data_IF_975445791375
#
_entry.id   IF_975445791375
#
_cell.length_a   1.000
_cell.length_b   1.000
_cell.length_c   1.000
_cell.angle_alpha   90.00
_cell.angle_beta   90.00
_cell.angle_gamma   90.00
#
_symmetry.space_group_name_H-M   'P 1'
#
loop_
_entity.id
_entity.type
_entity.pdbx_description
1 polymer ?
#
# COMPACT_ATOMS: atom_id res chain seq x y z
N UNK A 1 35.06 -12.50 102.14
CA UNK A 1 36.57 -13.81 101.97
C UNK A 1 36.00 -14.83 101.10
N UNK A 2 36.02 -14.96 99.83
CA UNK A 2 37.29 -14.87 99.40
C UNK A 2 37.35 -15.57 97.67
N UNK A 3 37.60 -15.23 96.93
CA UNK A 3 38.26 -15.85 95.30
C UNK A 3 39.23 -16.85 95.57
N UNK A 4 39.22 -17.25 94.87
CA UNK A 4 38.86 -17.48 93.09
C UNK A 4 39.62 -19.29 92.56
N UNK A 5 39.49 -18.94 91.07
CA UNK A 5 39.97 -19.96 90.22
C UNK A 5 39.17 -20.77 89.43
N UNK A 6 39.95 -19.90 87.93
CA UNK A 6 39.90 -20.22 86.36
C UNK A 6 40.09 -21.88 86.12
N UNK A 7 39.23 -22.63 85.37
CA UNK A 7 39.81 -23.52 83.81
C UNK A 7 39.69 -23.00 82.90
N UNK A 8 40.47 -23.01 82.06
CA UNK A 8 40.61 -23.02 80.26
C UNK A 8 40.18 -24.13 79.23
N UNK A 9 40.03 -23.92 78.32
CA UNK A 9 40.08 -24.62 76.90
C UNK A 9 38.52 -25.53 77.00
N UNK A 10 37.97 -25.56 75.75
CA UNK A 10 38.31 -25.85 74.44
C UNK A 10 37.13 -25.07 73.46
N UNK A 11 38.08 -24.56 71.93
CA UNK A 11 37.29 -23.95 70.86
C UNK A 11 36.00 -24.55 70.43
N UNK A 12 35.21 -23.88 69.40
CA UNK A 12 33.93 -24.57 68.98
C UNK A 12 33.37 -23.00 68.23
N UNK A 13 33.12 -23.30 66.97
CA UNK A 13 32.96 -22.27 66.20
C UNK A 13 32.03 -21.46 66.55
N UNK A 14 31.92 -19.99 66.34
CA UNK A 14 31.26 -19.07 66.89
C UNK A 14 29.55 -18.66 65.82
N UNK A 15 28.36 -18.27 65.63
CA UNK A 15 27.38 -18.82 64.36
C UNK A 15 27.74 -16.74 63.91
N UNK A 16 27.69 -17.48 62.57
CA UNK A 16 27.65 -15.82 61.40
C UNK A 16 26.72 -14.45 62.28
N UNK A 17 27.07 -13.45 61.94
CA UNK A 17 26.12 -12.49 61.76
C UNK A 17 24.97 -12.08 60.90
N UNK A 18 23.70 -12.17 61.62
CA UNK A 18 22.43 -12.32 60.86
C UNK A 18 22.62 -11.15 59.92
N UNK A 19 22.21 -11.25 58.61
CA UNK A 19 21.92 -10.30 57.57
C UNK A 19 20.86 -9.39 57.78
N UNK A 20 20.66 -8.11 57.68
CA UNK A 20 20.00 -7.12 57.42
C UNK A 20 19.21 -7.64 56.09
N UNK A 21 18.02 -7.25 56.22
CA UNK A 21 17.10 -7.29 54.53
C UNK A 21 17.20 -5.76 53.64
N UNK A 22 18.06 -6.45 52.57
CA UNK A 22 18.65 -5.54 51.66
C UNK A 22 17.19 -5.01 51.31
N UNK A 23 16.72 -4.14 51.65
CA UNK A 23 16.09 -2.89 50.69
C UNK A 23 16.58 -2.72 48.83
N UNK A 24 16.30 -3.47 47.98
CA UNK A 24 16.53 -3.55 46.81
C UNK A 24 15.57 -2.46 46.38
N UNK A 25 16.25 -0.88 45.92
CA UNK A 25 15.73 -0.11 45.49
C UNK A 25 15.10 -0.48 44.13
N UNK A 26 14.40 -0.53 43.09
CA UNK A 26 14.16 -1.10 41.75
C UNK A 26 15.73 -0.32 41.16
N UNK A 27 15.95 -1.22 39.91
CA UNK A 27 17.11 -0.54 39.34
C UNK A 27 16.32 0.22 38.19
N UNK A 28 17.16 1.57 37.95
CA UNK A 28 16.55 2.20 36.59
C UNK A 28 16.43 1.33 35.29
N UNK A 29 16.95 0.39 35.08
CA UNK A 29 16.50 -0.30 34.37
C UNK A 29 14.97 -1.09 34.02
N UNK A 30 14.30 -1.04 34.93
CA UNK A 30 13.00 -1.23 34.76
C UNK A 30 11.56 -0.28 34.92
N UNK A 31 12.51 0.51 34.63
CA UNK A 31 10.95 1.94 34.50
C UNK A 31 11.15 1.60 32.86
N UNK A 32 9.94 1.40 32.71
CA UNK A 32 8.55 1.38 31.51
C UNK A 32 8.60 2.36 31.17
N UNK A 33 9.17 3.27 30.24
CA UNK A 33 8.95 4.27 29.05
C UNK A 33 7.65 4.73 28.15
N UNK A 34 7.45 5.62 27.72
CA UNK A 34 6.44 6.03 26.71
C UNK A 34 6.82 5.25 25.97
N UNK A 35 8.28 5.99 25.37
CA UNK A 35 8.95 5.63 23.87
C UNK A 35 9.17 3.97 24.26
N UNK A 36 9.68 3.69 25.02
CA UNK A 36 10.16 2.25 25.15
C UNK A 36 8.59 1.50 24.96
N UNK A 37 7.93 1.84 25.25
CA UNK A 37 6.07 0.94 24.70
C UNK A 37 5.69 1.20 23.76
N UNK A 38 5.94 2.49 23.16
CA UNK A 38 5.96 2.83 21.65
C UNK A 38 6.67 1.98 20.98
N UNK A 39 7.89 2.03 21.04
CA UNK A 39 8.53 1.25 20.09
C UNK A 39 8.59 -0.27 20.24
N UNK A 40 7.78 -1.29 21.32
CA UNK A 40 7.65 -2.32 21.33
C UNK A 40 6.67 -2.57 20.35
N UNK A 41 5.43 -2.03 20.60
CA UNK A 41 4.41 -1.92 19.79
C UNK A 41 4.27 -1.95 18.54
N UNK A 42 4.87 -0.49 18.28
CA UNK A 42 5.49 -0.55 16.59
C UNK A 42 6.85 -1.68 16.01
N UNK A 43 7.45 -2.67 16.89
CA UNK A 43 8.01 -3.31 16.17
C UNK A 43 7.26 -4.58 16.13
N UNK A 44 6.49 -5.02 16.99
CA UNK A 44 5.75 -6.48 16.48
C UNK A 44 4.35 -6.05 15.92
N UNK A 45 4.04 -5.11 15.21
CA UNK A 45 2.94 -4.69 14.34
C UNK A 45 4.37 -4.78 13.09
N UNK A 46 4.95 -4.29 12.79
CA UNK A 46 6.03 -4.31 11.96
C UNK A 46 6.26 -5.76 11.00
N UNK A 47 6.46 -6.82 12.73
CA UNK A 47 7.06 -7.95 12.28
C UNK A 47 5.71 -8.85 12.71
N UNK A 48 4.51 -8.28 12.43
CA UNK A 48 3.42 -9.09 12.26
C UNK A 48 3.06 -10.03 13.26
N UNK A 49 3.40 -9.69 14.39
CA UNK A 49 3.59 -10.43 15.63
C UNK A 49 2.53 -10.25 16.72
N UNK A 50 1.25 -9.85 15.85
CA UNK A 50 0.37 -8.82 16.33
C UNK A 50 -0.29 -9.84 17.62
N UNK A 51 -0.22 -10.68 18.19
CA UNK A 51 -0.33 -11.48 19.44
C UNK A 51 0.32 -10.94 20.83
N UNK A 52 1.90 -10.41 20.47
CA UNK A 52 2.97 -9.68 21.07
C UNK A 52 2.66 -8.30 21.13
N UNK A 53 1.99 -7.74 20.42
CA UNK A 53 1.70 -6.30 19.87
C UNK A 53 0.64 -5.90 20.98
N UNK A 54 -0.68 -6.58 20.84
CA UNK A 54 -1.70 -6.47 21.54
C UNK A 54 -1.11 -6.90 23.43
N UNK A 55 -0.52 -7.73 23.57
CA UNK A 55 -0.27 -7.55 25.13
C UNK A 55 0.50 -6.19 25.31
N UNK A 56 1.69 -5.74 24.63
CA UNK A 56 1.95 -4.59 24.74
C UNK A 56 1.44 -3.52 24.71
N UNK A 57 -0.17 -2.99 23.97
CA UNK A 57 -0.41 -2.14 24.00
C UNK A 57 -1.63 -1.76 25.02
N UNK A 58 -1.92 -3.24 25.62
CA UNK A 58 -3.09 -3.42 26.65
C UNK A 58 -2.12 -2.64 27.96
N UNK A 59 -0.51 -3.46 28.21
CA UNK A 59 0.31 -2.92 29.18
C UNK A 59 0.59 -1.25 28.79
N UNK A 60 0.54 -0.79 27.74
CA UNK A 60 1.03 0.49 27.53
C UNK A 60 -0.29 1.51 27.80
N UNK A 61 -1.87 1.22 27.85
CA UNK A 61 -2.98 2.00 27.78
C UNK A 61 -3.37 1.26 29.47
N UNK A 62 -3.06 0.55 30.17
CA UNK A 62 -2.64 0.64 31.63
C UNK A 62 -2.44 1.51 32.53
N UNK A 63 -0.79 1.68 31.62
CA UNK A 63 0.16 2.19 32.23
C UNK A 63 0.05 4.01 32.01
N UNK A 64 -0.08 4.44 30.97
CA UNK A 64 -0.57 5.46 30.21
C UNK A 64 -1.65 5.60 29.46
N UNK A 65 -2.98 5.74 30.53
CA UNK A 65 -4.70 5.67 30.01
C UNK A 65 -4.80 7.05 29.54
N UNK A 66 -4.22 8.21 29.36
CA UNK A 66 -3.92 9.63 28.55
C UNK A 66 -3.26 9.88 27.95
N UNK A 67 -2.11 8.93 27.54
CA UNK A 67 -1.00 9.72 26.70
C UNK A 67 -1.56 9.11 25.07
N UNK A 68 -1.70 9.91 24.38
CA UNK A 68 -2.70 10.72 23.02
C UNK A 68 -1.70 9.64 21.97
N UNK A 69 -0.48 9.15 22.16
CA UNK A 69 0.70 8.85 21.39
C UNK A 69 0.19 6.81 21.06
N UNK A 70 0.53 6.93 22.93
CA UNK A 70 -0.13 5.56 23.17
C UNK A 70 -1.45 4.42 22.89
N UNK A 71 -2.80 6.08 22.91
CA UNK A 71 -3.74 5.59 22.60
C UNK A 71 -3.60 5.32 21.15
N UNK A 72 -3.56 6.34 20.18
CA UNK A 72 -3.13 5.63 18.77
C UNK A 72 -2.54 4.58 18.15
N UNK A 73 -1.45 4.57 18.39
CA UNK A 73 -0.67 3.48 18.20
C UNK A 73 -1.38 1.88 19.14
N UNK A 74 -1.91 1.66 20.16
CA UNK A 74 -2.84 0.83 20.40
C UNK A 74 -3.97 0.75 19.92
N UNK A 75 -4.58 1.83 19.44
CA UNK A 75 -6.15 1.98 18.13
C UNK A 75 -5.38 1.24 17.05
N UNK A 76 -3.95 1.21 16.40
CA UNK A 76 -3.75 0.98 14.69
C UNK A 76 -3.70 -0.97 15.22
N UNK A 77 -2.77 -1.27 16.59
CA UNK A 77 -2.51 -3.04 16.80
C UNK A 77 -4.16 -3.01 16.96
N UNK A 78 -5.19 -2.81 17.97
CA UNK A 78 -6.21 -3.46 17.79
C UNK A 78 -7.41 -3.39 16.42
N UNK A 79 -6.96 -2.33 15.37
CA UNK A 79 -7.32 -2.15 13.87
C UNK A 79 -6.89 -3.85 13.65
N UNK A 80 -5.25 -3.73 13.02
CA UNK A 80 -5.05 -5.29 12.73
C UNK A 80 -5.17 -6.40 13.24
N UNK A 81 -5.55 -6.21 14.58
CA UNK A 81 -5.85 -7.79 15.39
C UNK A 81 -7.37 -7.55 14.99
N UNK A 82 -8.43 -6.73 14.49
CA UNK A 82 -9.71 -6.90 14.38
C UNK A 82 -10.53 -6.93 15.17
N UNK A 83 -9.73 -6.16 16.15
CA UNK A 83 -10.71 -5.69 17.81
C UNK A 83 -11.46 -4.13 17.61
N UNK A 84 -12.33 -4.11 16.60
CA UNK A 84 -12.48 -2.77 16.35
C UNK A 84 -13.20 -2.06 17.16
N UNK A 85 -13.77 -2.17 18.26
CA UNK A 85 -14.66 -1.79 19.56
C UNK A 85 -13.45 -1.21 20.42
N UNK A 86 -12.44 -1.93 20.50
CA UNK A 86 -10.80 -1.36 21.31
C UNK A 86 -10.57 -0.36 20.81
N UNK A 87 -10.19 -0.56 18.82
CA UNK A 87 -9.33 0.62 18.87
C UNK A 87 -10.60 1.96 18.68
N UNK A 88 -11.90 1.55 18.25
CA UNK A 88 -12.70 2.87 18.55
C UNK A 88 -12.58 3.45 19.41
N UNK A 89 -12.64 2.77 20.72
CA UNK A 89 -12.55 3.46 21.94
C UNK A 89 -11.07 4.25 22.38
N UNK A 90 -10.71 3.55 22.02
CA UNK A 90 -8.75 4.06 21.98
C UNK A 90 -8.96 5.55 21.17
N UNK A 91 -9.10 5.57 19.82
CA UNK A 91 -9.36 6.62 19.32
C UNK A 91 -10.14 7.92 19.85
N UNK A 92 -11.33 7.38 20.45
CA UNK A 92 -12.28 8.58 20.76
C UNK A 92 -11.93 9.05 22.07
N UNK A 93 -11.06 8.17 22.89
CA UNK A 93 -10.30 8.54 23.86
C UNK A 93 -8.90 9.79 23.63
N UNK A 94 -8.41 9.08 22.46
CA UNK A 94 -7.24 9.86 22.27
C UNK A 94 -7.82 11.97 21.56
N UNK A 95 -9.13 12.03 20.89
CA UNK A 95 -9.65 12.91 20.49
C UNK A 95 -10.16 13.59 21.73
N UNK A 96 -10.62 12.87 22.84
CA UNK A 96 -11.30 13.76 24.07
C UNK A 96 -10.21 14.12 24.81
N UNK A 97 -8.72 13.66 24.75
CA UNK A 97 -7.56 13.89 25.38
C UNK A 97 -7.16 15.44 24.60
N UNK A 98 -7.13 15.43 23.42
CA UNK A 98 -6.26 16.06 22.64
C UNK A 98 -7.36 16.53 20.90
N UNK A 99 -8.04 17.29 21.17
CA UNK A 99 -8.74 17.54 20.38
C UNK A 99 -8.73 18.40 18.79
N UNK A 100 -7.71 18.77 19.51
CA UNK A 100 -7.40 20.29 18.27
C UNK A 100 -5.79 19.78 17.73
N UNK A 101 -4.83 18.73 18.27
CA UNK A 101 -3.91 18.34 18.01
C UNK A 101 -3.54 16.90 17.41
N UNK A 102 -3.06 16.74 16.64
CA UNK A 102 -2.87 15.64 15.62
C UNK A 102 -4.27 14.88 15.21
N UNK A 103 -4.14 15.07 13.92
CA UNK A 103 -4.97 14.92 12.92
C UNK A 103 -5.43 13.20 12.67
N UNK A 104 -4.30 12.39 12.59
CA UNK A 104 -4.09 11.02 12.19
C UNK A 104 -4.99 10.25 12.98
N UNK A 105 -5.54 10.44 14.61
CA UNK A 105 -6.77 9.61 15.18
C UNK A 105 -8.07 9.93 14.85
N UNK A 106 -8.14 11.16 13.58
CA UNK A 106 -9.34 11.10 13.13
C UNK A 106 -9.53 10.44 11.98
N UNK A 107 -8.23 10.09 11.01
CA UNK A 107 -8.47 9.82 9.87
C UNK A 107 -8.42 8.03 10.25
N UNK A 108 -7.60 7.93 11.07
CA UNK A 108 -7.67 6.00 11.79
C UNK A 108 -8.57 5.76 12.37
N UNK A 109 -10.09 6.65 13.21
CA UNK A 109 -11.47 6.14 13.56
C UNK A 109 -12.18 6.64 12.40
N UNK A 110 -11.76 7.38 11.11
CA UNK A 110 -12.90 7.13 9.86
C UNK A 110 -12.68 6.01 9.22
N UNK A 111 -11.69 5.21 9.42
CA UNK A 111 -11.58 4.22 8.61
C UNK A 111 -12.10 2.83 9.35
N UNK A 112 -12.84 3.09 10.86
CA UNK A 112 -13.54 2.69 11.55
C UNK A 112 -15.34 2.18 11.38
N UNK A 113 -15.36 3.62 10.64
CA UNK A 113 -16.45 4.09 10.36
C UNK A 113 -17.25 3.84 8.68
N UNK A 114 -18.67 3.80 8.18
CA UNK A 114 -19.02 3.41 7.22
C UNK A 114 -19.81 5.21 6.76
N UNK A 115 -20.10 5.54 5.69
CA UNK A 115 -20.86 6.68 5.36
C UNK A 115 -20.69 7.60 5.77
N UNK A 116 -22.03 8.16 6.68
CA UNK A 116 -21.94 9.63 7.06
C UNK A 116 -20.77 9.91 8.10
N UNK A 117 -20.73 8.08 9.41
CA UNK A 117 -20.16 8.52 10.45
C UNK A 117 -18.22 8.56 10.12
N UNK A 118 -18.47 8.17 9.55
CA UNK A 118 -16.43 8.42 8.13
C UNK A 118 -16.55 9.38 7.69
N UNK A 119 -17.63 9.93 6.89
CA UNK A 119 -17.69 11.67 6.67
C UNK A 119 -17.13 12.62 7.57
N UNK A 120 -17.76 12.72 8.59
CA UNK A 120 -17.95 13.78 9.73
C UNK A 120 -16.31 13.48 10.25
N UNK A 121 -15.62 12.15 10.52
CA UNK A 121 -14.49 11.56 11.31
C UNK A 121 -13.03 12.73 10.30
N UNK A 122 -13.56 12.31 8.75
CA UNK A 122 -12.63 12.71 7.82
C UNK A 122 -12.68 14.32 7.92
N UNK A 123 -13.50 14.99 7.98
CA UNK A 123 -14.02 16.28 7.96
C UNK A 123 -13.41 17.18 8.96
N UNK A 124 -13.42 16.25 9.86
CA UNK A 124 -12.76 17.00 11.59
C UNK A 124 -11.44 16.43 11.29
N UNK A 125 -10.98 15.59 10.65
CA UNK A 125 -9.57 15.24 10.46
C UNK A 125 -9.00 16.43 9.37
N UNK A 126 -9.31 16.34 8.73
CA UNK A 126 -8.64 17.58 7.44
C UNK A 126 -9.00 19.39 7.96
N UNK A 127 -10.04 19.37 9.14
CA UNK A 127 -9.99 20.90 9.76
C UNK A 127 -9.00 20.85 10.32
N UNK A 128 -8.24 19.92 11.56
CA UNK A 128 -7.11 20.05 12.36
C UNK A 128 -6.28 20.41 11.31
N UNK A 129 -6.04 19.44 10.25
CA UNK A 129 -5.05 19.64 8.98
C UNK A 129 -4.81 21.15 8.73
N UNK A 130 -5.78 21.58 8.06
CA UNK A 130 -5.73 22.80 7.32
C UNK A 130 -5.70 23.60 8.68
N UNK A 131 -5.70 23.88 9.84
CA UNK A 131 -5.49 24.59 10.92
C UNK A 131 -3.71 24.62 11.35
N UNK A 132 -3.30 23.23 11.10
CA UNK A 132 -2.19 22.95 11.58
C UNK A 132 -1.20 23.79 10.51
N UNK A 133 -1.71 24.00 9.11
CA UNK A 133 -1.01 24.37 7.99
C UNK A 133 -1.02 25.48 7.94
N UNK A 134 -2.30 26.24 8.21
CA UNK A 134 -2.45 27.64 8.79
C UNK A 134 -1.47 28.68 9.62
N UNK A 135 -1.38 27.53 10.80
CA UNK A 135 -0.65 27.84 11.90
C UNK A 135 1.03 28.33 11.66
N UNK A 136 1.08 26.93 10.82
CA UNK A 136 2.83 26.83 10.27
C UNK A 136 2.75 28.00 9.24
N UNK A 137 2.21 28.40 8.47
CA UNK A 137 2.40 29.49 7.53
C UNK A 137 2.50 31.15 8.28
N UNK A 138 1.78 31.25 9.53
CA UNK A 138 1.64 32.31 10.21
C UNK A 138 2.29 32.43 11.28
N UNK A 139 3.43 31.52 11.72
CA UNK A 139 4.72 31.68 12.26
C UNK A 139 3.77 31.49 13.65
N UNK A 140 2.57 31.25 14.12
CA UNK A 140 2.27 31.07 15.34
C UNK A 140 2.53 29.64 15.68
N UNK A 141 3.39 29.26 16.76
CA UNK A 141 3.70 28.65 17.11
C UNK A 141 2.78 27.98 18.71
N UNK A 142 1.86 27.51 18.54
CA UNK A 142 0.47 26.85 19.10
C UNK A 142 0.26 26.22 20.49
N UNK A 143 1.02 27.25 21.47
CA UNK A 143 0.88 27.37 22.79
C UNK A 143 -0.03 28.14 23.68
N UNK A 144 -0.85 28.84 22.31
CA UNK A 144 -1.58 29.49 23.09
C UNK A 144 -2.77 28.31 23.37
N UNK A 145 -2.49 28.19 24.86
CA UNK A 145 -3.97 27.22 25.67
C UNK A 145 -5.23 27.97 25.51
N UNK A 146 -6.19 26.88 24.87
CA UNK A 146 -7.60 27.23 24.52
C UNK A 146 -8.11 28.12 26.43
N UNK A 147 -8.77 28.98 26.03
CA UNK A 147 -9.86 29.30 26.84
C UNK A 147 -11.14 29.20 26.03
N UNK A 148 -12.02 28.09 26.35
CA UNK A 148 -13.04 27.90 25.63
C UNK A 148 -14.39 29.12 25.38
N UNK A 149 -14.08 29.16 24.21
CA UNK A 149 -15.49 30.14 23.51
C UNK A 149 -16.42 29.24 22.46
N UNK A 150 -17.47 28.54 22.75
CA UNK A 150 -18.46 28.08 21.57
C UNK A 150 -18.81 28.62 21.00
N UNK A 151 -19.17 28.92 19.86
CA UNK A 151 -20.34 29.40 18.73
C UNK A 151 -19.83 28.94 17.21
N UNK A 152 -20.55 27.54 17.16
CA UNK A 152 -21.77 27.44 16.34
C UNK A 152 -21.84 28.48 14.59
N UNK A 153 -21.72 28.08 13.87
CA UNK A 153 -22.23 27.64 12.79
C UNK A 153 -21.83 27.24 11.65
N UNK A 154 -22.60 25.81 11.97
CA UNK A 154 -22.76 24.89 10.40
C UNK A 154 -24.04 25.67 10.04
N UNK A 155 -23.17 26.35 8.88
CA UNK A 155 -23.98 26.41 7.60
C UNK A 155 -23.86 25.28 6.36
N UNK A 156 -24.90 25.09 5.85
CA UNK A 156 -24.55 24.18 4.77
C UNK A 156 -24.18 24.51 3.33
N UNK A 157 -23.24 23.66 2.20
CA UNK A 157 -23.38 24.21 0.96
C UNK A 157 -24.51 24.62 0.49
N UNK A 158 -24.45 26.34 -0.03
CA UNK A 158 -25.02 26.80 -1.07
C UNK A 158 -24.00 27.07 -2.05
N UNK A 159 -24.38 27.41 -3.77
CA UNK A 159 -23.32 27.88 -4.41
C UNK A 159 -23.51 29.56 -4.86
N UNK A 160 -21.77 29.74 -5.32
CA UNK A 160 -22.41 31.37 -6.15
C UNK A 160 -20.61 30.88 -6.90
N UNK A 161 -20.80 30.95 -8.75
CA UNK A 161 -19.85 31.44 -9.24
C UNK A 161 -19.99 33.06 -9.35
N UNK A 162 -18.42 33.46 -9.72
CA UNK A 162 -17.88 34.55 -10.39
C UNK A 162 -16.57 35.22 -9.94
N UNK A 163 -15.68 35.00 -10.64
CA UNK A 163 -14.79 36.03 -11.05
C UNK A 163 -14.54 37.44 -10.45
N UNK A 164 -13.54 37.42 -9.81
CA UNK A 164 -12.31 38.67 -9.97
C UNK A 164 -10.82 38.74 -9.38
N UNK A 165 -9.89 38.91 -9.76
CA UNK A 165 -8.65 40.31 -9.58
C UNK A 165 -7.74 39.45 -7.86
N UNK A 166 -6.91 38.86 -8.08
CA UNK A 166 -5.32 38.78 -7.14
C UNK A 166 -5.20 40.21 -7.04
N UNK A 167 -4.59 40.54 -6.06
CA UNK A 167 -3.19 41.24 -5.91
C UNK A 167 -1.59 40.32 -5.51
N UNK A 168 -0.86 40.82 -6.57
CA UNK A 168 0.69 40.56 -6.17
C UNK A 168 1.05 40.70 -4.45
N UNK A 169 1.54 39.93 -4.11
CA UNK A 169 2.11 40.41 -2.71
C UNK A 169 3.78 39.55 -2.46
N UNK A 170 4.41 40.17 -2.22
CA UNK A 170 6.19 40.60 -2.28
C UNK A 170 6.92 39.22 -1.55
N UNK A 171 7.71 38.53 -2.00
CA UNK A 171 8.61 37.93 -1.84
C UNK A 171 9.79 38.22 -0.62
N UNK A 172 9.35 38.03 0.79
CA UNK A 172 10.56 37.98 1.70
C UNK A 172 11.25 37.06 1.92
N UNK A 173 12.77 37.20 1.21
CA UNK A 173 13.04 35.50 1.53
C UNK A 173 14.10 35.79 3.01
N UNK A 174 13.65 34.29 3.48
CA UNK A 174 14.35 34.03 4.62
C UNK A 174 15.17 32.25 4.45
N UNK A 175 16.43 32.28 4.75
CA UNK A 175 17.54 31.65 4.57
C UNK A 175 17.20 29.75 5.22
N UNK A 176 17.01 29.13 3.85
CA UNK A 176 16.81 27.89 4.04
C UNK A 176 18.42 26.63 4.80
N UNK A 177 18.52 27.41 5.89
CA UNK A 177 19.81 26.51 6.43
C UNK A 177 19.40 25.76 7.73
N UNK A 178 18.16 25.72 8.17
CA UNK A 178 17.82 24.60 9.21
C UNK A 178 18.12 23.31 9.13
N UNK A 179 18.65 22.33 9.43
CA UNK A 179 18.45 21.27 9.17
C UNK A 179 17.35 20.92 10.15
N UNK A 180 16.07 20.61 9.55
CA UNK A 180 15.47 19.95 10.11
C UNK A 180 15.22 18.61 10.87
N UNK A 181 14.78 18.61 12.04
CA UNK A 181 15.07 17.69 13.49
C UNK A 181 13.89 16.85 12.65
N UNK A 182 14.06 15.51 12.02
CA UNK A 182 13.15 14.39 11.34
C UNK A 182 11.71 14.04 12.66
N UNK A 183 11.74 14.31 13.45
CA UNK A 183 10.73 14.26 14.60
C UNK A 183 9.56 15.31 14.49
N UNK A 184 10.05 16.19 13.80
CA UNK A 184 9.10 18.07 14.34
C UNK A 184 8.14 17.52 13.08
N UNK A 185 8.99 17.04 12.02
CA UNK A 185 7.97 17.51 10.44
C UNK A 185 7.20 16.25 11.10
N UNK A 186 7.51 14.85 11.69
CA UNK A 186 6.12 14.15 11.38
C UNK A 186 4.42 14.83 12.19
N UNK A 187 4.80 15.57 12.95
CA UNK A 187 4.04 16.44 13.86
C UNK A 187 2.83 17.02 13.35
N UNK A 188 3.14 17.72 12.20
CA UNK A 188 2.53 18.22 10.71
C UNK A 188 1.84 17.53 9.93
N UNK A 189 0.84 18.05 9.16
CA UNK A 189 0.23 17.16 8.09
C UNK A 189 1.05 17.57 7.13
N UNK A 190 1.48 16.74 6.11
CA UNK A 190 2.13 17.11 4.66
C UNK A 190 1.24 17.33 3.53
N UNK A 191 1.35 18.49 2.70
CA UNK A 191 0.48 18.32 1.34
C UNK A 191 -0.12 16.68 0.71
N UNK A 192 0.64 15.92 1.11
CA UNK A 192 0.10 14.15 0.72
C UNK A 192 -0.86 14.10 1.49
N UNK A 193 -0.76 13.98 3.02
CA UNK A 193 -1.48 13.46 3.65
C UNK A 193 -2.80 14.54 3.80
N UNK A 194 -3.01 16.00 3.54
CA UNK A 194 -4.21 16.11 3.31
C UNK A 194 -4.88 15.86 1.74
N UNK A 195 -3.81 15.59 0.96
CA UNK A 195 -4.62 15.35 -0.73
C UNK A 195 -5.25 13.76 -0.12
N UNK A 196 -4.65 13.14 0.41
CA UNK A 196 -5.14 11.34 0.78
C UNK A 196 -6.34 11.96 1.62
N UNK A 197 -6.50 12.96 2.29
CA UNK A 197 -7.86 12.30 3.19
C UNK A 197 -8.94 13.23 2.51
N UNK A 198 -8.46 14.04 1.47
CA UNK A 198 -9.51 14.61 0.43
C UNK A 198 -9.97 13.23 -0.32
N UNK A 199 -9.27 12.63 -0.54
CA UNK A 199 -9.77 11.29 -1.67
C UNK A 199 -10.22 10.17 -0.50
N UNK A 200 -10.31 10.45 0.39
CA UNK A 200 -11.04 9.39 1.30
C UNK A 200 -12.48 9.71 1.63
N UNK A 201 -12.23 11.20 1.54
CA UNK A 201 -13.71 11.50 1.08
C UNK A 201 -14.27 11.13 -0.37
N UNK A 202 -13.90 11.31 -1.29
CA UNK A 202 -14.05 11.01 -2.95
C UNK A 202 -14.62 9.94 -2.65
N UNK A 203 -14.08 9.04 -2.47
CA UNK A 203 -14.21 7.49 -2.56
C UNK A 203 -15.71 7.11 -1.76
N UNK A 204 -15.46 7.63 -0.83
CA UNK A 204 -17.00 7.62 0.29
C UNK A 204 -17.77 7.85 -0.72
N UNK A 205 -18.28 9.16 -1.36
CA UNK A 205 -19.03 9.46 -2.32
C UNK A 205 -19.36 8.39 -3.74
N UNK A 206 -18.03 7.56 -4.03
CA UNK A 206 -18.32 6.72 -4.97
C UNK A 206 -18.48 5.08 -4.40
N UNK A 207 -18.96 5.29 -3.23
CA UNK A 207 -18.77 3.39 -2.09
C UNK A 207 -20.66 4.03 -1.43
N UNK A 208 -20.08 4.52 -0.08
CA UNK A 208 -21.08 4.32 1.15
C UNK A 208 -22.11 5.43 1.07
N UNK A 209 -22.03 6.41 0.05
CA UNK A 209 -22.75 7.77 0.31
C UNK A 209 -23.15 7.98 -1.38
N UNK A 210 -22.84 7.08 -2.35
CA UNK A 210 -23.16 7.01 -3.81
C UNK A 210 -24.46 7.25 -3.99
N UNK A 211 -25.11 7.28 -3.05
CA UNK A 211 -27.11 7.60 -3.41
C UNK A 211 -27.50 8.99 -3.28
N UNK A 212 -26.75 9.47 -2.55
CA UNK A 212 -27.37 10.44 -1.91
C UNK A 212 -27.15 11.97 -3.25
N UNK A 213 -28.18 12.81 -2.98
CA UNK A 213 -28.33 13.50 -4.21
C UNK A 213 -27.76 14.49 -5.00
N UNK A 214 -26.15 14.75 -4.34
CA UNK A 214 -25.35 15.75 -4.83
C UNK A 214 -24.07 14.78 -4.48
N UNK A 215 -23.79 13.51 -4.38
CA UNK A 215 -22.77 12.64 -4.36
C UNK A 215 -21.82 12.82 -5.45
N UNK A 216 -22.13 12.82 -6.79
CA UNK A 216 -21.50 13.43 -7.99
C UNK A 216 -20.67 14.67 -7.46
N UNK A 217 -20.99 15.79 -7.18
CA UNK A 217 -20.63 17.30 -7.20
C UNK A 217 -19.90 17.12 -5.41
N UNK A 218 -19.91 16.31 -4.66
CA UNK A 218 -18.99 16.30 -3.71
C UNK A 218 -17.87 15.15 -3.91
N UNK A 219 -18.14 14.11 -4.51
CA UNK A 219 -16.90 13.78 -5.01
C UNK A 219 -16.07 14.39 -5.37
N UNK A 220 -16.32 15.16 -6.69
CA UNK A 220 -15.68 15.55 -7.52
C UNK A 220 -15.04 17.23 -7.09
N UNK A 221 -15.98 17.97 -6.19
CA UNK A 221 -14.97 18.99 -4.28
C UNK A 221 -13.98 18.14 -3.96
N UNK A 222 -13.99 17.01 -3.66
CA UNK A 222 -13.33 16.23 -3.21
C UNK A 222 -11.68 15.91 -3.54
N UNK A 223 -12.29 15.57 -4.55
CA UNK A 223 -11.03 15.79 -5.73
C UNK A 223 -9.98 16.57 -5.99
N UNK A 224 -10.90 17.37 -6.50
CA UNK A 224 -10.18 18.76 -7.04
C UNK A 224 -9.64 19.74 -5.41
N UNK A 225 -10.22 19.64 -4.43
CA UNK A 225 -9.20 19.70 -3.23
C UNK A 225 -8.04 19.20 -2.72
N UNK A 226 -8.22 17.65 -3.18
CA UNK A 226 -6.86 16.78 -3.48
C UNK A 226 -5.86 16.91 -4.21
N UNK A 227 -6.33 17.44 -5.29
CA UNK A 227 -5.43 18.01 -6.52
C UNK A 227 -4.98 19.70 -6.14
N UNK A 228 -5.45 20.74 -5.14
CA UNK A 228 -5.24 22.04 -4.80
C UNK A 228 -4.14 21.42 -3.64
N UNK A 229 -4.28 20.40 -3.01
CA UNK A 229 -3.42 20.25 -1.72
C UNK A 229 -2.36 19.88 -2.36
N UNK A 230 -2.15 18.78 -2.69
CA UNK A 230 -0.85 18.08 -3.50
C UNK A 230 -0.90 17.95 -5.06
N UNK A 231 -0.43 19.11 -5.93
CA UNK A 231 -0.23 18.85 -7.20
C UNK A 231 0.69 17.95 -7.90
N UNK A 232 1.63 17.80 -7.01
CA UNK A 232 2.15 16.12 -7.73
C UNK A 232 1.91 14.78 -6.77
N UNK A 233 0.69 14.81 -6.33
CA UNK A 233 -0.08 13.42 -6.27
C UNK A 233 -0.62 13.17 -7.15
N UNK A 234 -0.40 12.05 -7.53
CA UNK A 234 -0.93 11.18 -9.28
C UNK A 234 -2.41 10.68 -8.79
N UNK A 235 -2.61 10.69 -7.57
CA UNK A 235 -3.93 9.52 -6.92
C UNK A 235 -4.98 10.67 -7.26
N UNK A 236 -5.20 11.86 -7.13
CA UNK A 236 -6.32 12.36 -7.62
C UNK A 236 -6.61 12.92 -9.33
N UNK A 237 -5.08 12.59 -9.86
CA UNK A 237 -5.53 12.17 -11.25
C UNK A 237 -6.33 10.96 -11.57
N UNK A 238 -5.54 10.26 -11.38
CA UNK A 238 -6.52 8.64 -10.73
C UNK A 238 -7.80 8.97 -10.68
N UNK A 239 -8.27 9.69 -9.63
CA UNK A 239 -9.69 9.33 -8.95
C UNK A 239 -10.65 9.91 -10.50
N UNK A 240 -10.13 11.40 -10.39
CA UNK A 240 -10.67 12.19 -11.19
C UNK A 240 -10.91 11.24 -12.65
N UNK A 241 -10.16 10.99 -13.18
CA UNK A 241 -10.69 9.72 -14.73
C UNK A 241 -11.35 8.46 -14.07
N UNK A 242 -11.22 7.94 -12.95
CA UNK A 242 -12.07 7.31 -12.43
C UNK A 242 -13.86 7.96 -12.65
N UNK A 243 -13.59 8.45 -11.47
CA UNK A 243 -14.98 9.38 -11.98
C UNK A 243 -15.76 9.86 -12.95
N UNK A 244 -14.86 10.51 -14.31
CA UNK A 244 -15.30 10.73 -15.32
C UNK A 244 -15.73 9.45 -16.67
N UNK A 245 -14.81 8.02 -15.89
CA UNK A 245 -15.14 6.89 -16.13
C UNK A 245 -16.61 5.77 -15.94
N UNK A 246 -16.98 6.47 -14.79
CA UNK A 246 -18.04 5.97 -14.40
C UNK A 246 -19.18 6.78 -14.93
N UNK A 247 -19.38 8.00 -15.64
CA UNK A 247 -19.65 8.82 -16.21
C UNK A 247 -20.02 8.63 -17.63
N UNK A 248 -19.37 7.81 -18.56
CA UNK A 248 -18.92 7.58 -19.27
C UNK A 248 -18.55 8.11 -20.39
N UNK A 249 -17.35 9.46 -19.84
CA UNK A 249 -16.93 10.48 -20.03
C UNK A 249 -15.91 10.13 -20.73
N UNK A 250 -15.09 9.07 -21.24
CA UNK A 250 -13.68 8.19 -21.70
C UNK A 250 -12.97 9.50 -22.32
N UNK A 251 -12.98 11.01 -23.05
CA UNK A 251 -12.41 11.83 -23.35
C UNK A 251 -11.88 12.29 -22.49
N UNK A 252 -12.94 12.70 -21.12
CA UNK A 252 -11.90 13.86 -20.00
C UNK A 252 -11.47 13.10 -19.23
N UNK A 253 -11.86 11.87 -18.85
CA UNK A 253 -10.99 10.61 -18.17
C UNK A 253 -9.66 10.45 -18.68
N UNK A 254 -9.42 10.36 -20.31
CA UNK A 254 -7.86 10.28 -20.93
C UNK A 254 -7.63 11.22 -20.71
N UNK A 255 -7.63 12.61 -20.80
CA UNK A 255 -6.84 13.75 -20.43
C UNK A 255 -6.77 14.03 -18.75
N UNK A 256 -7.16 13.16 -17.66
CA UNK A 256 -7.04 13.24 -16.58
C UNK A 256 -5.29 12.29 -16.34
N UNK A 257 -6.17 10.91 -16.75
CA UNK A 257 -5.10 9.37 -16.79
C UNK A 257 -3.82 9.94 -17.15
N UNK A 258 -3.35 10.61 -18.26
CA UNK A 258 -2.24 11.23 -19.01
C UNK A 258 -1.65 12.24 -17.84
N UNK A 259 -2.01 12.81 -17.48
CA UNK A 259 -1.99 14.15 -16.47
C UNK A 259 -1.10 13.70 -15.23
N UNK A 260 -2.32 12.31 -14.76
CA UNK A 260 -1.64 11.45 -13.67
C UNK A 260 -0.06 11.06 -14.24
N UNK A 261 -0.23 10.12 -15.51
CA UNK A 261 0.66 9.35 -15.51
C UNK A 261 2.23 10.30 -15.72
N UNK A 262 1.67 11.76 -16.37
CA UNK A 262 3.28 12.49 -16.43
C UNK A 262 4.04 12.63 -15.48
N UNK A 263 3.34 12.38 -13.89
CA UNK A 263 3.89 13.41 -13.15
C UNK A 263 5.08 11.73 -12.18
N UNK A 264 4.98 10.44 -13.10
CA UNK A 264 5.91 9.59 -12.71
C UNK A 264 6.02 8.73 -13.71
N UNK A 265 5.73 8.85 -15.30
CA UNK A 265 6.18 8.17 -16.27
C UNK A 265 6.95 9.29 -17.64
N UNK A 266 7.87 8.82 -17.58
CA UNK A 266 8.53 10.33 -18.72
C UNK A 266 9.50 9.89 -19.70
N UNK A 267 9.33 9.88 -20.91
CA UNK A 267 9.88 10.17 -22.13
C UNK A 267 9.84 8.24 -22.06
N UNK A 268 9.00 7.98 -22.06
CA UNK A 268 8.54 6.47 -22.38
C UNK A 268 9.30 5.34 -21.62
N UNK A 269 9.77 5.53 -19.84
CA UNK A 269 10.15 4.67 -18.88
C UNK A 269 9.50 5.11 -17.34
N UNK A 270 9.45 4.95 -16.74
CA UNK A 270 9.05 4.22 -15.43
C UNK A 270 10.23 5.55 -14.48
N UNK A 271 10.11 6.28 -14.33
CA UNK A 271 10.72 7.37 -13.36
C UNK A 271 11.07 8.86 -13.08
N UNK A 272 11.52 9.15 -12.17
CA UNK A 272 11.39 10.74 -11.92
C UNK A 272 12.28 11.22 -13.06
N UNK A 273 11.90 12.61 -13.47
CA UNK A 273 12.58 13.24 -14.39
C UNK A 273 13.77 13.69 -13.28
N UNK A 274 15.45 12.69 -13.11
CA UNK A 274 16.53 13.82 -13.06
C UNK A 274 16.32 15.03 -14.09
N UNK A 275 16.55 15.74 -13.42
CA UNK A 275 16.52 17.46 -14.65
C UNK A 275 18.07 16.72 -15.13
N UNK A 276 18.05 17.19 -16.63
CA UNK A 276 19.58 17.87 -16.77
C UNK A 276 20.58 18.06 -15.80
N UNK A 277 21.48 17.32 -15.46
CA UNK A 277 22.42 18.24 -14.88
C UNK A 277 22.95 19.02 -16.35
N UNK A 278 22.74 20.60 -15.91
CA UNK A 278 23.38 21.11 -16.85
C UNK A 278 24.80 21.33 -17.21
N UNK A 279 25.31 21.18 -18.24
CA UNK A 279 26.87 21.12 -18.73
C UNK A 279 27.47 21.93 -17.55
N UNK A 280 28.18 21.72 -17.00
CA UNK A 280 29.53 22.15 -16.20
C UNK A 280 30.54 21.53 -16.46
N UNK A 281 31.25 21.40 -17.43
CA UNK A 281 32.90 20.53 -17.12
C UNK A 281 33.17 21.12 -15.57
N UNK A 282 34.09 19.98 -14.70
CA UNK A 282 34.97 19.97 -14.45
C UNK A 282 35.85 18.57 -14.35
N UNK A 283 36.76 17.63 -14.78
CA UNK A 283 37.22 17.03 -13.95
C UNK A 283 38.48 17.30 -12.31
N UNK A 284 38.23 16.21 -11.90
CA UNK A 284 39.89 15.23 -11.25
C UNK A 284 39.37 14.47 -10.42
N UNK A 285 39.91 13.39 -10.29
CA UNK A 285 40.21 12.14 -9.46
C UNK A 285 40.64 12.31 -8.19
N UNK A 286 39.83 11.56 -7.41
CA UNK A 286 40.86 10.33 -6.00
C UNK A 286 39.89 9.86 -5.66
N UNK A 287 40.40 8.65 -5.55
CA UNK A 287 39.61 7.21 -5.15
C UNK A 287 39.95 7.27 -3.35
N UNK A 288 39.59 6.63 -2.56
CA UNK A 288 38.62 6.36 -1.02
C UNK A 288 37.39 6.47 -0.69
N UNK A 289 36.68 6.18 -0.56
CA UNK A 289 35.56 6.03 0.10
C UNK A 289 35.09 4.66 0.66
N UNK A 290 34.92 3.69 1.76
CA UNK A 290 34.33 2.65 2.02
C UNK A 290 33.05 3.26 2.54
N UNK A 291 31.80 2.28 2.30
CA UNK A 291 30.89 1.71 2.96
C UNK A 291 29.67 2.96 3.42
N UNK A 292 28.23 3.15 2.68
CA UNK A 292 27.59 2.70 4.21
C UNK A 292 26.52 2.25 3.36
N UNK A 293 25.57 1.33 3.76
CA UNK A 293 24.21 0.71 3.70
C UNK A 293 23.16 1.60 2.96
N UNK A 294 23.01 1.36 1.21
CA UNK A 294 21.84 2.08 1.01
C UNK A 294 20.67 1.50 1.34
N UNK A 295 19.60 2.02 2.95
CA UNK A 295 18.62 2.16 2.95
C UNK A 295 18.31 2.72 1.76
N UNK A 296 17.14 1.94 1.20
CA UNK A 296 16.18 2.23 -0.13
C UNK A 296 15.13 2.92 0.97
N UNK A 297 15.62 4.40 0.42
CA UNK A 297 14.09 5.26 1.00
C UNK A 297 13.40 5.18 -0.59
N UNK A 298 12.87 3.87 -0.63
CA UNK A 298 11.45 4.07 -1.52
C UNK A 298 10.64 5.02 -1.61
N UNK A 299 10.56 5.73 -0.32
CA UNK A 299 9.26 7.12 -0.53
C UNK A 299 9.70 7.90 -1.55
N UNK A 300 11.07 7.90 -1.76
CA UNK A 300 11.86 9.00 -2.71
C UNK A 300 11.46 9.01 -3.72
N UNK A 301 11.46 7.88 -4.84
CA UNK A 301 11.40 7.18 -6.37
C UNK A 301 10.57 8.24 -6.79
N UNK A 302 9.65 9.31 -6.17
CA UNK A 302 8.42 9.32 -7.16
C UNK A 302 6.93 8.75 -8.01
N UNK A 303 7.95 7.35 -7.78
CA UNK A 303 7.42 6.82 -8.99
C UNK A 303 6.27 6.06 -7.75
N UNK A 304 4.37 5.47 -8.25
CA UNK A 304 3.77 4.78 -7.37
C UNK A 304 3.66 4.02 -7.49
N UNK A 305 3.40 2.89 -6.35
CA UNK A 305 3.57 1.34 -6.43
C UNK A 305 2.75 1.10 -7.57
N UNK A 306 3.37 -0.50 -7.94
CA UNK A 306 3.31 -1.37 -8.77
C UNK A 306 1.73 -1.68 -9.48
N UNK A 307 0.54 -1.88 -7.99
CA UNK A 307 -0.64 -2.00 -8.02
C UNK A 307 -1.03 -0.41 -9.08
N UNK A 308 -1.37 0.70 -8.09
CA UNK A 308 -1.24 1.98 -8.48
C UNK A 308 -1.21 2.22 -10.38
N UNK A 309 0.09 1.86 -10.68
CA UNK A 309 0.64 1.27 -11.71
C UNK A 309 -0.10 1.11 -12.77
N UNK A 310 -0.76 -0.61 -12.63
CA UNK A 310 -1.32 -1.51 -12.90
C UNK A 310 -2.73 -0.68 -13.45
N UNK A 311 -3.26 -0.13 -12.27
CA UNK A 311 -4.91 0.36 -12.37
C UNK A 311 -4.83 1.73 -13.35
N UNK A 312 -3.64 2.93 -13.54
CA UNK A 312 -3.60 3.66 -14.51
C UNK A 312 -3.33 3.12 -15.78
N UNK A 313 -2.64 1.90 -16.27
CA UNK A 313 -3.25 0.92 -17.29
C UNK A 313 -3.71 0.69 -17.80
N UNK A 314 -4.75 0.00 -16.51
CA UNK A 314 -6.16 -0.49 -16.96
C UNK A 314 -7.09 0.52 -17.18
N UNK A 315 -6.89 1.71 -16.44
CA UNK A 315 -7.82 3.11 -17.09
C UNK A 315 -7.51 3.70 -18.48
N UNK A 316 -6.14 3.34 -18.82
CA UNK A 316 -5.80 3.76 -20.62
C UNK A 316 -6.61 2.51 -21.45
N UNK A 317 -6.37 1.55 -21.18
CA UNK A 317 -6.97 0.59 -22.14
C UNK A 317 -8.90 1.26 -22.07
N UNK A 318 -9.58 1.09 -20.47
CA UNK A 318 -10.86 1.53 -21.02
C UNK A 318 -11.05 2.93 -21.69
N UNK A 319 -9.85 4.16 -21.60
CA UNK A 319 -10.10 5.36 -22.50
C UNK A 319 -9.53 5.03 -23.96
N UNK A 320 -9.23 4.04 -24.00
CA UNK A 320 -9.12 3.65 -25.58
C UNK A 320 -7.80 3.86 -26.14
N UNK A 321 -6.60 3.94 -24.81
CA UNK A 321 -5.38 4.28 -24.84
C UNK A 321 -4.78 3.14 -25.24
N UNK A 322 -4.81 2.47 -25.76
CA UNK A 322 -4.16 1.07 -26.14
C UNK A 322 -2.43 0.90 -26.22
N UNK A 323 -2.31 1.96 -27.52
CA UNK A 323 -0.83 2.20 -27.65
C UNK A 323 -0.04 2.22 -26.62
N UNK A 324 -0.40 3.51 -25.48
CA UNK A 324 -0.05 3.72 -23.90
C UNK A 324 0.29 3.19 -22.95
N UNK A 325 -1.00 2.42 -22.64
CA UNK A 325 -1.30 0.96 -22.56
C UNK A 325 -0.39 -0.28 -22.77
N UNK A 326 0.01 -0.59 -23.57
CA UNK A 326 1.22 -1.52 -24.28
C UNK A 326 2.53 -1.25 -24.01
N UNK A 327 2.73 -0.20 -23.70
CA UNK A 327 4.24 0.30 -23.64
C UNK A 327 4.14 0.11 -22.22
N UNK A 328 3.30 0.67 -21.25
CA UNK A 328 3.53 0.62 -20.08
C UNK A 328 3.72 -0.92 -19.41
N UNK A 329 2.96 -1.80 -19.86
CA UNK A 329 2.72 -3.21 -20.03
C UNK A 329 3.87 -3.75 -19.98
N UNK A 330 4.52 -3.26 -21.73
CA UNK A 330 5.91 -3.97 -21.61
C UNK A 330 7.04 -3.48 -20.46
N UNK A 331 6.96 -2.36 -20.15
CA UNK A 331 8.05 -1.82 -18.48
C UNK A 331 7.27 -2.81 -17.43
N UNK A 332 6.43 -2.91 -17.46
CA UNK A 332 6.09 -4.12 -15.92
C UNK A 332 6.69 -5.30 -16.19
N UNK A 333 6.13 -6.14 -17.33
CA UNK A 333 6.78 -7.51 -17.68
C UNK A 333 7.92 -7.35 -17.71
N UNK A 334 8.53 -6.29 -18.19
CA UNK A 334 10.51 -6.08 -18.10
C UNK A 334 10.83 -6.36 -16.45
N UNK A 335 10.27 -6.04 -15.30
CA UNK A 335 10.29 -5.85 -14.11
C UNK A 335 9.75 -6.92 -13.65
N UNK A 336 8.80 -7.41 -13.94
CA UNK A 336 7.81 -9.00 -13.30
C UNK A 336 7.72 -9.78 -14.59
N UNK A 337 8.22 -10.76 -14.85
CA UNK A 337 7.94 -11.00 -16.17
C UNK A 337 7.65 -12.60 -16.48
N UNK A 338 7.29 -13.11 -15.13
CA UNK A 338 6.64 -14.06 -14.46
C UNK A 338 5.08 -14.06 -14.18
N UNK A 339 4.56 -12.69 -13.98
CA UNK A 339 3.58 -12.89 -12.99
C UNK A 339 2.34 -12.78 -14.55
N UNK A 340 1.33 -13.51 -14.33
CA UNK A 340 0.55 -13.92 -15.58
C UNK A 340 -0.36 -12.71 -15.62
N UNK A 341 -0.86 -12.11 -14.66
CA UNK A 341 -1.88 -11.01 -14.59
C UNK A 341 -1.35 -9.62 -15.64
N UNK A 342 0.12 -9.47 -15.65
CA UNK A 342 1.02 -8.33 -16.75
C UNK A 342 0.15 -9.05 -17.84
N UNK A 343 0.90 -10.04 -18.25
CA UNK A 343 0.67 -10.90 -19.44
C UNK A 343 -0.80 -11.30 -19.98
N UNK A 344 -1.83 -11.07 -19.03
CA UNK A 344 -3.01 -11.27 -19.47
C UNK A 344 -3.81 -9.87 -20.17
N UNK A 345 -3.42 -8.75 -19.27
CA UNK A 345 -3.86 -7.38 -19.45
C UNK A 345 -2.62 -7.04 -20.55
N UNK A 346 -1.69 -7.00 -21.03
CA UNK A 346 -0.94 -6.77 -21.84
C UNK A 346 -1.88 -7.39 -23.62
N UNK A 347 -1.75 -8.83 -23.13
CA UNK A 347 -2.94 -9.45 -24.52
C UNK A 347 -4.31 -8.58 -24.57
N UNK A 348 -4.93 -8.24 -23.15
CA UNK A 348 -6.00 -7.57 -23.35
C UNK A 348 -6.12 -6.35 -24.21
N UNK A 349 -5.06 -5.23 -24.09
CA UNK A 349 -4.85 -4.15 -24.73
C UNK A 349 -4.42 -4.58 -25.98
N UNK A 350 -4.18 -5.82 -26.69
CA UNK A 350 -3.80 -5.68 -27.88
C UNK A 350 -4.86 -6.41 -28.66
N UNK A 351 -5.87 -7.18 -27.44
CA UNK A 351 -7.31 -7.49 -28.46
C UNK A 351 -8.05 -6.85 -28.60
N UNK A 352 -8.12 -5.52 -27.80
CA UNK A 352 -9.50 -4.92 -27.86
C UNK A 352 -8.84 -3.43 -28.35
N UNK A 353 -7.27 -3.41 -29.11
CA UNK A 353 -7.11 -2.46 -30.42
C UNK A 353 -7.44 -2.59 -31.41
N UNK A 354 -7.44 -4.08 -31.86
CA UNK A 354 -7.88 -4.26 -33.38
C UNK A 354 -7.64 -5.71 -33.71
N UNK A 355 -7.75 -6.54 -34.67
CA UNK A 355 -7.61 -8.02 -35.50
C UNK A 355 -6.34 -7.78 -35.82
N UNK A 356 -5.74 -6.50 -36.21
CA UNK A 356 -4.14 -6.50 -36.66
C UNK A 356 -3.42 -6.74 -35.29
N UNK A 357 -3.48 -6.56 -33.86
CA UNK A 357 -2.84 -6.79 -32.81
C UNK A 357 -2.78 -8.11 -32.22
N UNK A 358 -3.81 -8.76 -33.23
CA UNK A 358 -4.40 -10.40 -32.66
C UNK A 358 -3.15 -11.33 -32.23
N UNK A 359 -2.08 -10.96 -33.21
CA UNK A 359 -1.29 -12.37 -33.03
C UNK A 359 -0.48 -11.78 -31.55
N UNK A 360 -0.24 -10.81 -31.36
CA UNK A 360 0.79 -10.23 -30.31
C UNK A 360 -0.25 -10.44 -28.93
N UNK A 361 -1.80 -10.09 -29.06
CA UNK A 361 -2.37 -11.02 -28.06
C UNK A 361 -2.32 -12.31 -27.95
N UNK A 362 -2.12 -13.09 -29.19
CA UNK A 362 -2.32 -14.70 -28.99
C UNK A 362 -0.78 -15.04 -28.30
N UNK A 363 0.20 -14.57 -28.51
CA UNK A 363 1.23 -14.34 -27.70
C UNK A 363 1.26 -14.59 -26.27
N UNK A 364 0.84 -13.29 -26.09
CA UNK A 364 0.86 -12.45 -24.28
C UNK A 364 -0.41 -13.58 -23.87
N UNK A 365 -1.34 -13.77 -24.56
CA UNK A 365 -2.63 -14.97 -23.65
C UNK A 365 -1.75 -16.18 -23.48
N UNK A 366 -0.91 -16.94 -24.29
CA UNK A 366 -0.52 -17.99 -24.40
C UNK A 366 0.79 -18.00 -23.62
N UNK A 367 1.58 -16.86 -22.78
CA UNK A 367 2.37 -16.54 -21.95
C UNK A 367 1.48 -16.22 -20.68
N UNK A 368 0.59 -15.57 -20.63
CA UNK A 368 -0.04 -15.30 -19.28
C UNK A 368 -0.56 -16.71 -18.68
N UNK A 369 -1.10 -17.65 -19.36
CA UNK A 369 -1.25 -19.10 -19.43
C UNK A 369 -0.72 -20.10 -18.20
N UNK A 370 0.80 -19.82 -19.16
CA UNK A 370 1.95 -20.50 -18.97
C UNK A 370 2.60 -19.96 -17.49
N UNK A 371 2.44 -18.87 -17.35
CA UNK A 371 2.39 -18.28 -16.08
C UNK A 371 1.31 -18.60 -14.62
N UNK A 372 0.58 -18.70 -15.59
CA UNK A 372 -0.98 -19.10 -14.09
C UNK A 372 -0.57 -20.39 -13.92
N UNK A 373 0.27 -21.41 -14.17
CA UNK A 373 0.50 -23.06 -13.23
C UNK A 373 1.58 -23.01 -12.59
N UNK A 374 1.80 -23.26 -11.39
CA UNK A 374 2.64 -22.99 -10.49
C UNK A 374 2.55 -24.42 -10.18
N UNK A 375 3.90 -24.86 -9.17
CA UNK A 375 3.92 -25.73 -8.19
C UNK A 375 3.20 -25.81 -7.00
N UNK A 376 2.80 -23.70 -6.89
CA UNK A 376 2.25 -23.59 -5.56
C UNK A 376 0.69 -23.01 -5.59
N UNK A 377 0.50 -23.35 -6.85
CA UNK A 377 -1.31 -22.46 -7.23
C UNK A 377 -1.45 -22.86 -8.32
N UNK A 378 -2.82 -22.50 -9.03
CA UNK A 378 -3.12 -22.22 -10.58
C UNK A 378 -4.55 -21.04 -10.53
N UNK A 379 -3.90 -20.12 -11.45
CA UNK A 379 -4.76 -18.96 -12.07
C UNK A 379 -6.13 -19.43 -12.50
N UNK A 380 -6.50 -20.50 -12.27
CA UNK A 380 -7.93 -20.95 -13.24
C UNK A 380 -8.86 -19.64 -13.84
N UNK A 381 -8.91 -18.59 -13.13
CA UNK A 381 -9.63 -17.11 -14.07
C UNK A 381 -8.88 -16.71 -15.22
N UNK A 382 -7.53 -16.00 -15.07
CA UNK A 382 -6.68 -15.72 -15.80
C UNK A 382 -6.95 -16.69 -17.20
N UNK A 383 -6.87 -18.15 -16.85
CA UNK A 383 -6.81 -19.57 -17.97
C UNK A 383 -7.92 -19.22 -18.46
N UNK A 384 -8.91 -19.32 -17.89
CA UNK A 384 -10.40 -19.61 -18.80
C UNK A 384 -10.38 -17.89 -19.49
N UNK A 385 -10.41 -16.86 -19.42
CA UNK A 385 -10.30 -15.32 -19.89
C UNK A 385 -9.36 -15.54 -21.16
N UNK A 386 -8.52 -16.39 -20.75
CA UNK A 386 -7.53 -16.40 -22.15
C UNK A 386 -7.94 -17.19 -23.22
N UNK A 387 -8.57 -18.66 -22.66
CA UNK A 387 -9.38 -19.31 -23.56
C UNK A 387 -10.40 -18.36 -24.64
N UNK A 388 -11.06 -18.12 -23.72
CA UNK A 388 -12.50 -17.55 -24.53
C UNK A 388 -11.99 -16.46 -25.42
N UNK A 389 -11.03 -15.37 -25.15
CA UNK A 389 -10.20 -14.15 -25.96
C UNK A 389 -9.82 -15.27 -27.00
N UNK A 390 -8.45 -16.21 -26.88
CA UNK A 390 -7.83 -16.64 -28.25
C UNK A 390 -8.87 -17.71 -29.26
N UNK A 391 -9.88 -17.94 -28.44
CA UNK A 391 -10.98 -18.94 -29.11
C UNK A 391 -11.46 -17.46 -30.24
N UNK A 392 -12.32 -16.44 -29.65
CA UNK A 392 -12.19 -15.47 -30.32
C UNK A 392 -10.78 -14.88 -31.68
N UNK A 393 -10.25 -14.63 -31.29
CA UNK A 393 -9.21 -14.37 -32.08
C UNK A 393 -8.74 -15.46 -33.12
N UNK A 394 -9.42 -16.59 -33.01
CA UNK A 394 -8.94 -17.99 -34.11
C UNK A 394 -9.97 -17.75 -35.19
N UNK A 395 -11.39 -17.32 -34.36
CA UNK A 395 -12.18 -17.27 -35.70
C UNK A 395 -11.81 -15.92 -36.58
N UNK A 396 -11.47 -14.77 -36.16
CA UNK A 396 -10.63 -13.96 -37.58
C UNK A 396 -9.20 -14.81 -37.97
N UNK A 397 -7.76 -14.72 -37.08
CA UNK A 397 -6.93 -15.45 -37.58
C UNK A 397 -7.00 -16.93 -37.32
N UNK A 398 -7.39 -18.10 -38.23
CA UNK A 398 -7.07 -19.37 -38.37
C UNK A 398 -5.62 -19.82 -37.77
N UNK A 399 -5.31 -20.28 -36.72
CA UNK A 399 -3.64 -20.46 -36.77
C UNK A 399 -3.74 -21.84 -37.45
N UNK A 400 -2.56 -21.28 -38.18
CA UNK A 400 -1.57 -22.21 -39.45
C UNK A 400 -1.25 -23.61 -38.86
N UNK A 401 -1.72 -24.24 -38.71
CA UNK A 401 -1.29 -25.67 -38.04
C UNK A 401 0.43 -26.23 -37.89
N UNK A 402 0.89 -24.99 -38.86
CA UNK A 402 2.35 -25.39 -38.34
C UNK A 402 3.09 -24.24 -37.16
N UNK A 403 2.13 -23.28 -36.29
CA UNK A 403 2.28 -22.36 -35.03
C UNK A 403 2.18 -23.53 -34.06
N UNK A 404 1.83 -25.03 -33.89
CA UNK A 404 1.18 -25.63 -32.69
C UNK A 404 2.86 -25.59 -31.13
N UNK A 405 3.72 -25.58 -31.56
CA UNK A 405 4.95 -26.02 -30.80
C UNK A 405 6.04 -25.29 -31.05
N UNK A 406 6.18 -23.95 -30.92
CA UNK A 406 7.45 -23.50 -30.99
C UNK A 406 7.92 -23.39 -29.18
N UNK A 407 8.40 -24.42 -28.70
CA UNK A 407 9.42 -24.76 -27.78
C UNK A 407 9.84 -23.78 -27.02
N UNK A 408 9.67 -24.58 -25.34
CA UNK A 408 10.17 -24.77 -24.28
C UNK A 408 12.03 -23.68 -24.37
N UNK A 409 11.59 -22.44 -24.30
CA UNK A 409 12.88 -21.30 -23.13
C UNK A 409 12.73 -21.92 -22.37
N UNK A 410 13.55 -22.83 -21.60
CA UNK A 410 14.68 -23.18 -20.45
C UNK A 410 14.20 -23.30 -19.02
N UNK A 411 14.15 -24.42 -18.31
CA UNK A 411 14.80 -24.84 -17.35
C UNK A 411 15.60 -25.32 -17.21
N UNK A 412 16.97 -24.45 -16.78
CA UNK A 412 17.93 -25.36 -16.79
C UNK A 412 18.14 -26.11 -15.23
N UNK A 413 18.49 -27.45 -15.87
CA UNK A 413 19.12 -28.21 -14.51
C UNK A 413 20.30 -28.32 -14.74
N UNK A 414 21.28 -27.92 -14.00
CA UNK A 414 22.77 -27.93 -13.82
C UNK A 414 23.30 -29.29 -13.79
N UNK A 415 24.09 -30.48 -13.88
CA UNK A 415 24.77 -31.40 -14.28
C UNK A 415 25.71 -31.71 -15.57
N UNK A 416 26.59 -31.34 -15.24
CA UNK A 416 28.14 -32.07 -16.46
C UNK A 416 27.80 -33.36 -15.91
N UNK A 417 27.92 -34.30 -17.10
CA UNK A 417 29.25 -34.91 -17.25
C UNK A 417 29.02 -35.66 -19.29
N UNK A 418 30.52 -35.72 -19.70
CA UNK A 418 30.73 -35.46 -20.61
C UNK A 418 31.32 -37.07 -21.10
N UNK A 419 30.55 -38.26 -21.61
CA UNK A 419 31.60 -38.68 -22.03
C UNK A 419 30.77 -39.71 -23.90
N UNK A 420 31.39 -39.48 -24.76
CA UNK A 420 31.28 -39.71 -26.25
C UNK A 420 31.39 -41.62 -26.17
N UNK A 421 30.72 -41.91 -26.57
CA UNK A 421 30.76 -43.30 -27.35
C UNK A 421 29.95 -43.75 -28.39
N UNK A 422 30.62 -44.45 -29.53
CA UNK A 422 29.47 -44.29 -30.87
C UNK A 422 29.58 -45.51 -31.06
N UNK A 423 27.77 -45.77 -32.24
CA UNK A 423 27.64 -47.08 -32.87
C UNK A 423 27.17 -48.30 -31.99
N UNK A 424 25.92 -48.69 -32.42
CA UNK A 424 25.85 -49.68 -33.31
C UNK A 424 24.60 -49.99 -33.54
N UNK A 425 24.17 -50.57 -34.95
CA UNK A 425 22.73 -50.91 -35.14
C UNK A 425 21.94 -51.52 -34.28
N UNK A 426 20.89 -52.11 -34.88
CA UNK A 426 20.08 -53.30 -35.28
C UNK A 426 18.58 -52.73 -35.31
N UNK A 427 18.13 -53.34 -36.34
CA UNK A 427 16.35 -53.42 -36.23
C UNK A 427 15.76 -54.79 -35.63
N UNK A 428 14.45 -54.56 -34.68
CA UNK A 428 13.86 -55.55 -34.51
C UNK A 428 12.49 -54.89 -34.51
N UNK A 429 11.44 -55.25 -35.57
CA UNK A 429 10.10 -55.70 -36.09
C UNK A 429 9.48 -56.46 -34.85
N UNK A 430 8.36 -55.86 -33.93
CA UNK A 430 7.20 -56.79 -33.22
C UNK A 430 5.92 -56.14 -32.97
N UNK A 431 5.14 -56.34 -33.77
CA UNK A 431 4.36 -56.82 -33.07
C UNK A 431 3.01 -56.19 -32.25
N UNK A 432 1.78 -55.35 -32.11
CA UNK A 432 0.47 -55.65 -32.55
C UNK A 432 0.20 -56.71 -31.46
N UNK A 433 -0.86 -56.06 -30.61
CA UNK A 433 -2.04 -56.82 -29.57
C UNK A 433 -2.65 -55.64 -29.69
N UNK A 434 -4.02 -55.60 -30.01
CA UNK A 434 -5.09 -54.54 -29.51
C UNK A 434 -5.83 -55.28 -28.22
N UNK A 435 -6.27 -54.07 -27.69
CA UNK A 435 -7.06 -54.57 -26.57
C UNK A 435 -8.32 -53.85 -26.79
N UNK A 436 -9.67 -54.55 -27.70
CA UNK A 436 -10.86 -54.11 -26.85
C UNK A 436 -11.36 -54.45 -25.74
N UNK A 437 -12.22 -52.50 -25.26
CA UNK A 437 -12.99 -52.88 -24.03
C UNK A 437 -14.47 -52.43 -24.61
N UNK A 438 -15.05 -53.16 -25.11
CA UNK A 438 -16.63 -53.03 -25.31
C UNK A 438 -17.20 -52.19 -24.11
N UNK A 439 -18.26 -51.28 -24.37
CA UNK A 439 -19.16 -50.53 -23.50
C UNK A 439 -20.14 -51.83 -22.75
N UNK A 440 -20.38 -51.14 -21.69
CA UNK A 440 -21.58 -51.54 -20.82
C UNK A 440 -22.24 -50.47 -20.19
N UNK A 441 -23.66 -50.47 -21.11
CA UNK A 441 -24.51 -49.09 -20.40
C UNK A 441 -25.51 -49.84 -19.38
N UNK A 442 -25.48 -49.52 -18.09
CA UNK A 442 -26.79 -49.53 -17.55
C UNK A 442 -26.94 -48.65 -17.31
N UNK A 443 -28.36 -48.62 -17.70
CA UNK A 443 -29.64 -47.61 -17.45
C UNK A 443 -30.14 -47.68 -15.96
N UNK A 444 -30.36 -46.89 -15.09
CA UNK A 444 -30.62 -46.64 -13.52
C UNK A 444 -31.91 -45.17 -13.58
N UNK A 445 -32.90 -45.40 -13.83
CA UNK A 445 -34.09 -45.09 -13.69
C UNK A 445 -34.31 -43.49 -12.69
N UNK A 446 -34.35 -42.31 -13.47
CA UNK A 446 -35.61 -41.61 -13.26
C UNK A 446 -36.67 -41.84 -12.40
N UNK A 447 -36.68 -41.39 -11.06
CA UNK A 447 -37.94 -40.93 -9.97
C UNK A 447 -38.47 -39.74 -10.00
N UNK A 448 -39.58 -39.47 -10.46
CA UNK A 448 -40.34 -37.84 -10.46
C UNK A 448 -40.38 -37.74 -9.13
N UNK A 449 -39.99 -36.83 -8.62
CA UNK A 449 -40.68 -36.10 -7.20
C UNK A 449 -41.43 -34.93 -7.64
N UNK A 450 -42.64 -34.75 -7.73
CA UNK A 450 -43.28 -33.24 -7.89
C UNK A 450 -43.95 -32.76 -6.36
N UNK A 451 -44.33 -31.88 -6.14
CA UNK A 451 -45.04 -31.58 -5.18
C UNK A 451 -45.55 -31.51 -4.18
N UNK A 452 -45.02 -31.01 -3.10
CA UNK A 452 -46.16 -30.08 -2.31
C UNK A 452 -45.57 -28.61 -1.50
#
# INVERSE_FOLDING_TARGET
MGKPKWKKSSRGAGPAPMRAPKSSSPSLANIVTVESTLEKIQTYIESCDYALAEKFAVRGLERFPENVEVLEVAAQCFTEVGHIQKARTCYQKAISVSPLKGWRKYLGLAQLFDGRDALLQYTRGIEVMERQIADKATGKNGDSADSASAASSAEPMEAAATTTAGPSVESSGGDPTTIADPKVDADFPSPRDLSSAYLAISELYTTDLCDEENAEEFCKYAIEKAMLADPKNPEPFQQMANLNLIKGDKELAKQFVKGGLSLWYKDGKIGTSVTPKSDAANASVSADAKSVDAVDDEESSGVPPLAFQIETAKALIECEEYDLAGQLFVDFIGQNPTDPELWYLSGLSSFLHGPEHYAEARSDFKKAKRFSTTPHGVCYDIIAQCDEHMSTIATVLPVDEAESDDEDETATPGGSDATNKQANMTDASGEHDGLDWETDEEEGQQQDVEMS
#
